data_IF_630553855723
#
_entry.id   IF_630553855723
#
_cell.length_a   1.000
_cell.length_b   1.000
_cell.length_c   1.000
_cell.angle_alpha   90.00
_cell.angle_beta   90.00
_cell.angle_gamma   90.00
#
_symmetry.space_group_name_H-M   'P 1'
#
loop_
_entity.id
_entity.type
_entity.pdbx_description
1 polymer ?
#
# COMPACT_ATOMS: atom_id res chain seq x y z
N UNK A 1 44.67 -14.11 -39.71
CA UNK A 1 42.91 -14.14 -38.56
C UNK A 1 43.79 -13.04 -37.72
N UNK A 2 42.36 -12.54 -36.99
CA UNK A 2 42.19 -11.93 -36.02
C UNK A 2 43.10 -11.27 -35.23
N UNK A 3 42.96 -9.29 -35.12
CA UNK A 3 44.12 -8.88 -34.17
C UNK A 3 43.23 -8.49 -33.37
N UNK A 4 43.32 -8.46 -31.91
CA UNK A 4 42.60 -8.21 -30.68
C UNK A 4 43.51 -6.89 -29.85
N UNK A 5 43.27 -5.72 -29.73
CA UNK A 5 43.32 -4.59 -29.31
C UNK A 5 42.35 -4.81 -27.77
N UNK A 6 43.09 -5.20 -26.95
CA UNK A 6 42.48 -5.20 -26.06
C UNK A 6 42.96 -3.64 -24.81
N UNK A 7 42.47 -2.40 -25.22
CA UNK A 7 42.30 -1.17 -24.27
C UNK A 7 41.66 -1.34 -22.73
N UNK A 8 42.63 -1.08 -21.86
CA UNK A 8 42.40 -1.31 -20.46
C UNK A 8 42.01 0.23 -20.37
N UNK A 9 40.81 0.27 -20.20
CA UNK A 9 40.18 1.56 -19.06
C UNK A 9 40.16 1.30 -17.93
N UNK A 10 41.24 1.59 -17.35
CA UNK A 10 41.11 2.15 -15.32
C UNK A 10 40.59 3.22 -15.11
N UNK A 11 39.26 3.12 -14.78
CA UNK A 11 38.24 3.63 -14.07
C UNK A 11 38.38 3.55 -12.43
N UNK A 12 39.11 4.37 -12.34
CA UNK A 12 39.11 4.49 -10.79
C UNK A 12 37.62 5.25 -10.10
N UNK A 13 37.07 4.79 -9.36
CA UNK A 13 35.79 5.42 -9.25
C UNK A 13 36.02 5.63 -7.49
N UNK A 14 36.56 6.50 -7.21
CA UNK A 14 37.15 7.26 -5.71
C UNK A 14 36.06 7.58 -4.98
N UNK A 15 35.06 6.81 -4.53
CA UNK A 15 34.21 7.04 -4.07
C UNK A 15 34.09 7.82 -2.57
N UNK A 16 34.49 8.46 -1.91
CA UNK A 16 35.22 9.24 -1.06
C UNK A 16 33.55 9.37 0.49
N UNK A 17 33.36 7.72 0.63
CA UNK A 17 31.80 8.07 1.48
C UNK A 17 32.87 8.76 2.72
N UNK A 18 32.30 9.79 3.10
CA UNK A 18 32.44 10.72 4.30
C UNK A 18 31.20 10.13 4.57
N UNK A 19 31.15 9.09 5.55
CA UNK A 19 29.76 9.27 6.38
C UNK A 19 30.09 9.60 7.79
N UNK A 20 28.82 10.74 7.88
CA UNK A 20 28.59 11.37 8.82
C UNK A 20 28.30 10.71 9.87
N UNK A 21 28.42 11.10 11.49
CA UNK A 21 28.01 10.39 12.58
C UNK A 21 26.57 9.86 12.18
N UNK A 22 25.83 9.17 11.76
CA UNK A 22 24.65 9.05 11.41
C UNK A 22 24.26 8.53 12.95
N UNK A 23 22.99 9.79 13.46
CA UNK A 23 22.06 9.30 14.44
C UNK A 23 21.02 8.43 13.90
N UNK A 24 21.45 6.82 13.26
CA UNK A 24 20.24 6.29 12.92
C UNK A 24 19.03 5.64 14.02
N UNK A 25 18.25 6.10 14.15
CA UNK A 25 16.86 5.72 14.81
C UNK A 25 16.25 4.69 14.64
N UNK A 26 16.65 3.55 14.62
CA UNK A 26 16.01 2.21 14.74
C UNK A 26 14.91 1.67 15.21
N UNK A 27 13.55 1.46 14.58
CA UNK A 27 12.33 0.96 14.99
C UNK A 27 12.22 -0.16 14.46
N UNK A 28 13.15 -1.66 14.81
CA UNK A 28 11.83 -2.66 14.70
C UNK A 28 10.56 -3.09 15.72
N UNK A 29 9.75 -4.01 15.20
CA UNK A 29 8.65 -4.04 15.79
C UNK A 29 7.80 -5.33 15.00
N UNK A 30 6.89 -5.82 15.89
CA UNK A 30 5.88 -6.84 14.87
C UNK A 30 4.64 -6.33 16.15
N UNK A 31 3.54 -6.93 15.04
CA UNK A 31 2.20 -7.25 15.19
C UNK A 31 1.50 -8.16 15.01
N UNK A 32 0.60 -9.03 15.29
CA UNK A 32 -0.33 -10.13 15.32
C UNK A 32 -1.91 -9.74 15.35
N UNK A 33 -2.91 -9.72 14.03
CA UNK A 33 -3.86 -10.14 14.57
C UNK A 33 -4.61 -11.92 14.57
N UNK A 34 -5.34 -11.98 15.35
CA UNK A 34 -5.45 -13.62 15.28
C UNK A 34 -7.59 -13.27 15.12
N UNK A 35 -7.98 -14.09 14.21
CA UNK A 35 -9.18 -14.20 14.14
C UNK A 35 -10.30 -15.52 14.92
N UNK A 36 -10.87 -15.00 14.51
CA UNK A 36 -12.22 -16.37 15.11
C UNK A 36 -13.79 -15.70 14.33
N UNK A 37 -14.63 -16.28 13.51
CA UNK A 37 -15.76 -15.89 12.99
C UNK A 37 -16.87 -16.96 12.70
N UNK A 38 -17.66 -16.28 13.09
CA UNK A 38 -19.00 -17.45 12.82
C UNK A 38 -20.00 -16.57 11.30
N UNK A 39 -20.28 -17.47 10.38
CA UNK A 39 -21.27 -16.40 9.91
C UNK A 39 -22.31 -17.61 9.05
N UNK A 40 -23.38 -16.62 8.93
CA UNK A 40 -24.29 -17.83 7.82
C UNK A 40 -24.92 -16.65 6.68
N UNK A 41 -25.77 -17.50 5.92
CA UNK A 41 -26.33 -16.81 5.01
C UNK A 41 -25.48 -16.19 4.03
N UNK A 42 -25.81 -15.19 3.35
CA UNK A 42 -25.01 -14.66 2.26
C UNK A 42 -23.79 -14.66 2.42
N UNK A 43 -23.17 -15.43 3.34
CA UNK A 43 -21.55 -15.37 3.50
C UNK A 43 -20.92 -16.75 3.62
N UNK A 44 -21.99 -17.62 3.57
CA UNK A 44 -21.51 -18.82 3.02
C UNK A 44 -21.98 -19.66 1.87
N UNK A 45 -21.56 -20.07 0.96
CA UNK A 45 -21.55 -20.42 -0.68
C UNK A 45 -23.23 -21.38 -0.82
N UNK A 46 -23.51 -22.19 0.77
CA UNK A 46 -24.36 -22.55 0.25
C UNK A 46 -26.12 -22.36 1.32
N UNK A 47 -25.74 -21.20 2.01
CA UNK A 47 -26.95 -20.33 2.60
C UNK A 47 -26.14 -20.69 4.33
N UNK A 48 -25.82 -21.98 4.75
CA UNK A 48 -25.28 -22.54 5.69
C UNK A 48 -24.60 -21.62 6.53
N UNK A 49 -24.50 -22.24 7.67
CA UNK A 49 -23.50 -21.40 8.90
C UNK A 49 -21.99 -22.39 8.99
N UNK A 50 -21.38 -21.25 8.61
CA UNK A 50 -19.84 -21.83 9.06
C UNK A 50 -19.00 -20.99 10.06
N UNK A 51 -17.94 -21.66 10.89
CA UNK A 51 -17.31 -21.07 11.58
C UNK A 51 -15.68 -20.96 11.10
N UNK A 52 -14.85 -20.28 11.49
CA UNK A 52 -13.42 -20.55 11.18
C UNK A 52 -12.67 -19.74 11.77
N UNK A 53 -11.22 -19.88 12.33
CA UNK A 53 -9.98 -19.35 12.56
C UNK A 53 -8.91 -19.29 11.68
N UNK A 54 -8.79 -18.01 11.71
CA UNK A 54 -7.05 -17.60 10.83
C UNK A 54 -6.23 -17.05 11.79
N UNK A 55 -4.93 -16.74 11.32
CA UNK A 55 -4.12 -15.86 11.74
C UNK A 55 -4.54 -14.51 10.55
N UNK A 56 -4.79 -14.01 10.36
CA UNK A 56 -5.61 -12.81 9.83
C UNK A 56 -4.27 -12.26 9.11
N UNK A 57 -3.09 -12.08 10.26
CA UNK A 57 -1.51 -11.28 9.70
C UNK A 57 -0.70 -11.11 10.90
N UNK A 58 0.33 -11.07 10.42
CA UNK A 58 1.58 -11.08 11.61
C UNK A 58 2.24 -10.15 10.60
N UNK A 59 2.33 -9.11 11.19
CA UNK A 59 3.36 -7.99 10.31
C UNK A 59 4.61 -8.10 11.12
N UNK A 60 6.06 -7.86 10.94
CA UNK A 60 7.23 -7.55 11.85
C UNK A 60 7.56 -6.20 10.22
N UNK A 61 8.23 -5.02 11.11
CA UNK A 61 8.60 -3.98 10.87
C UNK A 61 9.80 -3.32 10.66
N UNK A 62 10.92 -2.68 10.20
CA UNK A 62 11.66 -1.92 10.11
C UNK A 62 11.78 -0.34 9.89
N UNK A 63 11.37 0.32 10.75
CA UNK A 63 11.20 1.64 10.58
C UNK A 63 12.89 2.32 10.52
N UNK A 64 13.62 3.07 9.97
CA UNK A 64 14.78 3.67 10.07
C UNK A 64 14.45 5.22 9.72
N UNK A 65 15.30 6.08 10.71
CA UNK A 65 15.56 7.50 10.00
C UNK A 65 17.41 7.22 10.19
N UNK A 66 17.60 7.79 9.09
CA UNK A 66 18.91 7.91 9.08
C UNK A 66 19.57 9.06 9.40
N UNK A 67 18.89 10.41 9.05
CA UNK A 67 19.28 11.50 9.54
C UNK A 67 17.75 12.57 9.68
N UNK A 68 17.92 13.54 9.37
CA UNK A 68 16.80 14.28 9.76
C UNK A 68 16.30 14.64 8.47
N UNK A 69 16.34 14.03 7.32
CA UNK A 69 16.27 14.01 6.16
C UNK A 69 15.84 12.75 5.30
N UNK A 70 16.09 11.40 5.59
CA UNK A 70 16.16 10.05 5.40
C UNK A 70 15.38 9.37 5.97
N UNK A 71 13.78 8.97 5.85
CA UNK A 71 13.23 8.19 6.48
C UNK A 71 13.46 6.54 5.18
N UNK A 72 13.23 5.36 5.76
CA UNK A 72 13.01 4.42 5.32
C UNK A 72 11.80 3.05 6.23
N UNK A 73 10.85 2.47 5.40
CA UNK A 73 10.24 1.74 6.42
C UNK A 73 10.27 0.58 5.48
N UNK A 74 10.34 -1.09 6.10
CA UNK A 74 10.83 -2.16 5.38
C UNK A 74 9.23 -2.95 6.48
N UNK A 75 8.43 -3.55 5.81
CA UNK A 75 7.75 -4.03 6.71
C UNK A 75 6.81 -5.55 5.82
N UNK A 76 6.91 -6.52 6.10
CA UNK A 76 6.46 -7.94 5.98
C UNK A 76 5.49 -8.16 6.39
N UNK A 77 4.35 -9.08 5.63
CA UNK A 77 2.94 -9.37 6.27
C UNK A 77 3.41 -11.06 6.18
N UNK A 78 3.33 -11.22 6.89
CA UNK A 78 2.05 -13.23 7.07
C UNK A 78 0.60 -12.95 7.19
N UNK A 79 0.16 -14.05 6.36
CA UNK A 79 -1.60 -14.18 6.31
C UNK A 79 -1.40 -15.41 6.00
N UNK A 80 -2.65 -16.27 7.50
CA UNK A 80 -2.89 -17.22 6.75
C UNK A 80 -4.41 -17.65 6.22
N UNK A 81 -4.73 -18.23 5.01
CA UNK A 81 -6.06 -18.53 4.63
C UNK A 81 -6.52 -19.58 4.39
N UNK A 82 -7.30 -20.80 4.69
CA UNK A 82 -7.75 -22.05 4.06
C UNK A 82 -6.32 -22.64 4.25
N UNK A 83 -5.36 -22.41 5.04
CA UNK A 83 -4.61 -23.97 5.09
C UNK A 83 -3.33 -23.26 4.70
N UNK A 84 -3.34 -22.16 3.31
CA UNK A 84 -2.49 -21.59 3.10
C UNK A 84 -1.78 -20.09 3.19
N UNK A 85 -0.43 -20.39 3.89
CA UNK A 85 0.05 -19.16 4.50
C UNK A 85 0.74 -18.18 3.52
N UNK A 86 0.98 -17.08 3.16
CA UNK A 86 1.01 -16.27 2.29
C UNK A 86 1.76 -15.05 2.80
N UNK A 87 3.06 -15.11 2.38
CA UNK A 87 4.15 -14.15 2.47
C UNK A 87 4.43 -12.95 1.87
N UNK A 88 4.33 -11.60 1.96
CA UNK A 88 4.24 -10.81 1.34
C UNK A 88 4.95 -9.30 2.04
N UNK A 89 5.92 -8.57 0.92
CA UNK A 89 6.11 -7.61 1.33
C UNK A 89 5.04 -6.24 1.16
N UNK A 90 4.44 -6.00 1.97
CA UNK A 90 3.75 -4.85 2.50
C UNK A 90 3.85 -3.69 2.03
N UNK A 91 4.66 -2.84 2.67
CA UNK A 91 5.36 -1.75 2.67
C UNK A 91 7.06 -1.85 2.51
N UNK A 92 7.55 -0.93 1.54
CA UNK A 92 9.22 -0.74 1.48
C UNK A 92 9.31 0.46 0.20
N UNK A 93 9.55 1.21 1.22
CA UNK A 93 9.93 2.50 0.56
C UNK A 93 10.96 3.19 1.66
N UNK A 94 11.48 4.76 1.06
CA UNK A 94 12.20 5.53 1.03
C UNK A 94 11.50 6.81 1.07
N UNK A 95 11.43 7.63 2.02
CA UNK A 95 11.37 8.83 2.13
C UNK A 95 11.94 10.34 2.20
N UNK A 96 12.26 11.04 1.68
CA UNK A 96 13.45 12.26 1.43
C UNK A 96 12.30 13.85 1.83
N UNK A 97 12.67 14.19 3.15
CA UNK A 97 12.40 15.32 3.71
C UNK A 97 13.29 16.52 3.81
N UNK A 98 14.02 16.69 2.81
CA UNK A 98 15.05 17.77 2.40
C UNK A 98 14.35 18.66 1.26
N UNK A 99 13.37 18.92 0.79
CA UNK A 99 12.95 19.36 -0.49
C UNK A 99 12.07 20.45 -0.09
N UNK A 100 11.92 20.85 1.21
CA UNK A 100 11.51 22.50 2.31
C UNK A 100 10.02 21.93 2.13
N UNK A 101 9.32 22.74 1.80
CA UNK A 101 8.17 22.38 2.01
C UNK A 101 7.24 20.84 1.37
N UNK A 102 8.26 20.46 0.60
CA UNK A 102 7.96 18.80 0.56
C UNK A 102 8.89 17.90 0.76
N UNK A 103 7.84 16.51 1.09
CA UNK A 103 8.30 15.22 0.79
C UNK A 103 7.93 14.60 0.06
N UNK A 104 9.76 13.73 -0.60
CA UNK A 104 9.68 12.81 -1.96
C UNK A 104 9.29 11.37 -1.06
N UNK A 105 8.68 10.16 -1.50
CA UNK A 105 8.42 9.04 -1.69
C UNK A 105 8.45 8.11 -2.51
N UNK A 106 9.39 7.42 -2.77
CA UNK A 106 9.54 6.56 -3.54
C UNK A 106 9.73 4.83 -2.93
N UNK A 107 9.00 3.96 -4.03
CA UNK A 107 8.57 2.70 -3.17
C UNK A 107 7.01 2.04 -3.24
N UNK A 108 6.89 1.17 -2.66
CA UNK A 108 6.04 0.60 -2.19
C UNK A 108 5.09 0.65 -0.68
N UNK A 109 4.12 1.46 -0.90
CA UNK A 109 3.16 2.30 0.35
C UNK A 109 2.03 2.66 0.04
N UNK A 110 0.74 2.62 0.94
CA UNK A 110 -0.47 3.12 0.88
C UNK A 110 -0.44 4.23 -0.51
N UNK A 111 -0.99 4.51 -1.17
CA UNK A 111 -2.15 5.48 -2.10
C UNK A 111 -2.47 6.22 -1.08
N UNK A 112 -2.45 7.45 -1.10
CA UNK A 112 -3.30 8.94 -0.49
C UNK A 112 -5.30 8.84 -1.45
N UNK A 113 -5.67 7.68 -0.69
CA UNK A 113 -7.13 7.44 -0.84
C UNK A 113 -7.94 7.08 0.42
N UNK A 114 -8.74 7.33 0.52
CA UNK A 114 -9.78 7.36 1.83
C UNK A 114 -9.47 7.10 3.22
N UNK A 115 -9.96 7.69 4.48
CA UNK A 115 -8.90 7.96 4.98
C UNK A 115 -8.67 6.59 6.12
N UNK A 116 -10.42 5.73 6.28
CA UNK A 116 -10.27 4.44 6.17
C UNK A 116 -8.96 3.49 6.13
N UNK A 117 -9.39 3.29 4.39
CA UNK A 117 -7.77 2.71 3.85
C UNK A 117 -6.40 3.09 4.38
N UNK A 118 -6.25 4.42 4.40
CA UNK A 118 -4.93 4.65 4.97
C UNK A 118 -4.49 4.29 6.36
N UNK A 119 -5.47 4.59 7.08
CA UNK A 119 -5.25 3.97 8.87
C UNK A 119 -4.72 2.51 8.75
N UNK A 120 -4.16 1.97 9.70
CA UNK A 120 -3.61 0.70 9.48
C UNK A 120 -4.84 -0.54 9.65
N UNK A 121 -4.02 -1.52 9.39
CA UNK A 121 -5.46 -2.47 9.55
C UNK A 121 -5.39 -2.87 10.96
N UNK A 122 -4.59 -3.15 11.80
CA UNK A 122 -4.11 -3.22 13.33
C UNK A 122 -5.17 -1.96 14.07
N UNK A 123 -5.27 -0.69 13.65
CA UNK A 123 -5.76 0.07 13.85
C UNK A 123 -7.00 0.62 13.75
N UNK A 124 -7.82 -0.39 12.49
CA UNK A 124 -9.41 0.48 12.68
C UNK A 124 -10.24 -0.03 13.52
N UNK A 125 -11.29 1.06 13.83
CA UNK A 125 -11.95 0.49 14.65
C UNK A 125 -13.00 -0.77 14.74
N UNK A 126 -13.52 -0.85 13.42
CA UNK A 126 -14.08 -2.29 13.37
C UNK A 126 -13.30 -3.31 13.08
N UNK A 127 -13.30 -4.53 12.75
CA UNK A 127 -12.70 -5.66 12.76
C UNK A 127 -12.44 -5.54 10.82
N UNK A 128 -13.20 -5.45 9.97
CA UNK A 128 -13.20 -4.72 8.68
C UNK A 128 -13.03 -3.27 8.55
N UNK A 129 -13.03 -3.20 7.17
CA UNK A 129 -13.08 -1.84 6.75
C UNK A 129 -14.29 -1.73 6.27
N UNK A 130 -14.94 -0.97 5.97
CA UNK A 130 -15.94 -0.53 5.13
C UNK A 130 -16.30 -1.05 3.56
N UNK A 131 -17.39 -1.88 3.44
CA UNK A 131 -16.74 -2.35 1.93
C UNK A 131 -16.59 -0.97 0.64
N UNK A 132 -17.27 -0.16 0.84
CA UNK A 132 -16.78 1.29 -0.20
C UNK A 132 -15.33 1.68 -0.50
N UNK A 133 -14.92 1.07 1.26
CA UNK A 133 -13.30 1.35 1.20
C UNK A 133 -12.45 0.13 0.92
N UNK A 134 -13.06 -0.53 1.32
CA UNK A 134 -12.11 -2.22 0.58
C UNK A 134 -12.32 -2.60 -1.16
N UNK A 135 -13.52 -2.00 -1.50
CA UNK A 135 -13.84 -2.22 -2.92
C UNK A 135 -12.99 -1.12 -3.87
N UNK A 136 -13.35 0.17 -3.39
CA UNK A 136 -12.77 1.29 -4.50
C UNK A 136 -11.85 2.00 -4.08
N UNK A 137 -11.31 1.79 -2.66
CA UNK A 137 -10.15 2.14 -2.24
C UNK A 137 -8.57 1.86 -2.65
N UNK A 138 -7.71 2.38 -3.37
CA UNK A 138 -5.92 1.60 -3.56
C UNK A 138 -5.43 1.00 -2.66
N UNK A 139 -4.88 -0.03 -2.71
CA UNK A 139 -4.58 -0.23 -0.93
C UNK A 139 -2.69 0.15 -1.06
N UNK A 140 -2.28 -0.94 -1.63
CA UNK A 140 -0.73 -0.45 -1.48
C UNK A 140 0.41 -0.17 -2.64
N UNK A 141 0.68 0.50 -3.46
CA UNK A 141 1.29 0.44 -4.60
C UNK A 141 2.72 0.90 -4.96
N UNK A 142 3.20 0.53 -5.89
CA UNK A 142 5.00 0.83 -5.92
C UNK A 142 4.60 2.41 -6.61
N UNK A 143 5.13 3.59 -6.42
CA UNK A 143 4.96 5.03 -7.22
C UNK A 143 5.81 5.89 -6.53
N UNK A 144 5.88 6.63 -7.33
CA UNK A 144 6.06 8.00 -6.64
C UNK A 144 5.07 8.84 -5.97
N UNK A 145 5.27 9.07 -4.43
CA UNK A 145 4.41 9.88 -3.86
C UNK A 145 5.38 11.62 -3.48
N UNK A 146 4.68 12.74 -3.72
CA UNK A 146 4.64 13.83 -3.10
C UNK A 146 3.96 14.32 -2.50
N UNK A 147 4.51 14.68 -0.91
CA UNK A 147 3.40 15.07 -0.02
C UNK A 147 4.29 16.52 0.39
N UNK A 148 3.06 17.31 1.18
CA UNK A 148 3.06 18.67 1.67
C UNK A 148 2.52 18.93 2.92
N UNK A 149 3.21 19.20 3.56
CA UNK A 149 1.93 20.06 4.81
C UNK A 149 1.84 21.29 5.07
N UNK A 150 1.16 22.19 3.82
CA UNK A 150 1.65 23.49 4.56
C UNK A 150 1.27 24.44 5.60
N UNK A 151 0.70 23.72 6.52
CA UNK A 151 0.41 24.03 8.53
C UNK A 151 -0.35 22.89 8.82
N UNK A 152 0.17 22.95 10.25
CA UNK A 152 -0.62 21.67 11.07
C UNK A 152 -1.92 21.33 11.08
N UNK A 153 -3.28 21.74 9.57
CA UNK A 153 -4.23 21.78 9.87
C UNK A 153 -4.63 21.67 8.39
N UNK A 154 -3.68 21.17 7.43
CA UNK A 154 -3.70 21.05 5.92
C UNK A 154 -2.46 20.19 5.59
N UNK A 155 -2.80 19.14 4.70
CA UNK A 155 -2.13 18.25 4.07
C UNK A 155 -2.83 18.00 2.64
N UNK A 156 -1.46 17.73 1.61
CA UNK A 156 -1.68 17.48 -0.08
C UNK A 156 -0.88 16.36 -0.31
N UNK A 157 -1.11 15.44 -0.52
CA UNK A 157 -0.50 14.26 -1.28
C UNK A 157 -0.88 13.71 -2.39
N UNK A 158 -0.10 13.82 -3.31
CA UNK A 158 0.04 13.60 -4.81
C UNK A 158 0.96 12.34 -5.15
N UNK A 159 0.41 11.66 -6.25
CA UNK A 159 1.23 10.47 -6.74
C UNK A 159 0.79 9.88 -7.75
N UNK A 160 1.86 9.19 -8.78
CA UNK A 160 1.83 7.88 -9.78
C UNK A 160 2.29 6.80 -9.17
N UNK A 161 1.59 5.91 -9.73
CA UNK A 161 1.94 4.59 -8.89
C UNK A 161 1.74 3.31 -10.46
N UNK A 162 2.65 2.44 -10.15
CA UNK A 162 2.01 1.17 -10.92
C UNK A 162 0.78 0.28 -10.63
N UNK A 163 0.03 0.57 -11.70
CA UNK A 163 -1.49 0.01 -11.49
C UNK A 163 -1.56 -1.45 -10.83
N UNK A 164 -0.38 -2.08 -11.89
CA UNK A 164 0.04 -3.82 -11.45
C UNK A 164 -0.81 -4.32 -10.25
N UNK A 165 0.45 -3.62 -9.36
CA UNK A 165 0.64 -3.82 -7.99
C UNK A 165 -0.02 -2.61 -6.97
N UNK A 166 -1.75 -3.02 -7.29
CA UNK A 166 -2.13 -1.71 -6.47
C UNK A 166 -2.40 -2.25 -5.12
N UNK A 167 -2.02 -3.55 -4.64
CA UNK A 167 -2.19 -3.92 -3.56
C UNK A 167 -3.51 -4.59 -2.94
N UNK A 168 -4.56 -3.85 -3.78
CA UNK A 168 -6.30 -4.16 -3.26
C UNK A 168 -6.45 -5.51 -3.68
N UNK A 169 -6.93 -6.76 -3.34
CA UNK A 169 -7.47 -7.99 -3.63
C UNK A 169 -8.89 -7.52 -4.54
N UNK A 170 -9.91 -6.50 -4.23
CA UNK A 170 -10.71 -6.30 -4.66
C UNK A 170 -10.85 -6.04 -5.73
N UNK A 171 -9.76 -5.23 -6.43
CA UNK A 171 -9.08 -5.14 -7.71
C UNK A 171 -8.93 -6.00 -8.83
N UNK A 172 -9.58 -6.82 -9.28
CA UNK A 172 -9.01 -8.41 -9.60
C UNK A 172 -8.57 -7.52 -11.34
N UNK A 173 -7.15 -7.68 -11.84
CA UNK A 173 -6.63 -7.88 -12.64
C UNK A 173 -7.26 -9.09 -13.44
N UNK A 174 -8.52 -9.33 -14.15
CA UNK A 174 -7.94 -10.32 -15.06
C UNK A 174 -7.25 -10.73 -15.63
N UNK A 175 -6.25 -11.49 -16.13
CA UNK A 175 -5.35 -12.04 -16.92
C UNK A 175 -4.97 -11.61 -18.01
N UNK A 176 -3.43 -10.64 -18.01
CA UNK A 176 -3.63 -10.52 -19.55
C UNK A 176 -4.00 -10.71 -20.53
N UNK A 177 -4.84 -10.11 -21.70
CA UNK A 177 -5.15 -10.96 -22.77
C UNK A 177 -3.30 -11.20 -23.23
N UNK A 178 -3.38 -12.26 -24.00
CA UNK A 178 -2.40 -12.34 -24.28
C UNK A 178 -1.86 -12.40 -25.56
N UNK A 179 -2.57 -11.39 -25.98
CA UNK A 179 -2.10 -10.01 -27.18
C UNK A 179 -1.76 -8.49 -26.60
N UNK A 180 -1.52 -8.35 -25.57
CA UNK A 180 -1.93 -7.44 -24.58
C UNK A 180 -0.58 -7.09 -23.44
N UNK A 181 -0.30 -7.66 -23.57
CA UNK A 181 0.68 -8.02 -22.43
C UNK A 181 1.33 -6.59 -22.30
N UNK A 182 1.69 -6.15 -23.03
CA UNK A 182 3.25 -5.00 -23.04
C UNK A 182 2.85 -3.70 -22.72
N UNK A 183 1.81 -3.85 -22.51
CA UNK A 183 0.86 -1.80 -22.31
C UNK A 183 0.97 -2.06 -20.38
N UNK A 184 1.93 -0.65 -20.12
CA UNK A 184 2.02 -0.10 -18.83
C UNK A 184 0.82 0.13 -18.67
N UNK A 185 0.43 0.07 -17.29
CA UNK A 185 -0.76 0.58 -16.39
C UNK A 185 -0.09 1.41 -15.21
N UNK A 186 -0.64 2.60 -15.40
CA UNK A 186 -0.32 3.37 -14.39
C UNK A 186 -1.71 3.95 -13.84
N UNK A 187 -1.61 4.23 -12.43
CA UNK A 187 -2.74 5.47 -11.36
C UNK A 187 -2.03 6.57 -10.73
N UNK A 188 -2.81 7.48 -11.25
CA UNK A 188 -2.47 9.12 -10.36
C UNK A 188 -3.34 8.87 -9.37
N UNK A 189 -3.10 9.61 -7.94
CA UNK A 189 -4.03 9.26 -6.52
C UNK A 189 -3.22 10.47 -5.84
N UNK A 190 -4.58 11.50 -5.65
CA UNK A 190 -4.24 12.78 -5.09
C UNK A 190 -5.61 12.92 -4.12
N UNK A 191 -4.91 13.57 -2.65
CA UNK A 191 -5.86 14.13 -1.82
C UNK A 191 -5.60 15.41 -1.11
N UNK A 192 -6.18 15.97 -0.76
CA UNK A 192 -6.17 17.34 0.04
C UNK A 192 -6.88 16.88 1.26
N UNK A 193 -6.68 17.39 2.35
CA UNK A 193 -7.05 17.29 3.39
C UNK A 193 -7.11 18.79 4.25
N UNK A 194 -7.94 18.61 5.15
CA UNK A 194 -8.15 20.34 6.05
C UNK A 194 -9.19 19.85 7.24
N UNK A 195 -8.41 20.17 8.32
CA UNK A 195 -8.90 19.33 9.94
C UNK A 195 -8.80 20.88 10.65
N UNK A 196 -10.31 21.97 10.65
CA UNK A 196 -10.15 22.86 11.16
C UNK A 196 -10.12 22.90 12.56
N UNK A 197 -9.92 21.76 13.24
CA UNK A 197 -9.86 21.72 14.56
C UNK A 197 -9.67 20.10 15.26
N UNK A 198 -8.85 19.93 15.85
CA UNK A 198 -8.05 19.07 16.62
C UNK A 198 -7.39 18.75 17.77
N UNK A 199 -8.04 18.96 18.71
CA UNK A 199 -8.13 19.15 20.41
C UNK A 199 -8.36 17.05 20.59
N UNK A 200 -7.90 17.10 21.48
CA UNK A 200 -7.52 15.63 22.77
C UNK A 200 -8.54 15.15 22.47
N UNK A 201 -10.06 15.48 22.64
CA UNK A 201 -11.27 15.06 22.69
C UNK A 201 -12.24 15.78 21.71
N UNK A 202 -11.89 16.39 20.51
CA UNK A 202 -12.60 16.76 19.47
C UNK A 202 -11.88 17.08 17.91
N UNK A 203 -12.42 16.10 16.98
CA UNK A 203 -11.87 16.27 15.89
C UNK A 203 -12.73 16.55 14.75
N UNK A 204 -12.81 18.00 14.05
CA UNK A 204 -13.04 17.70 12.25
C UNK A 204 -12.30 17.90 11.79
N UNK A 205 -12.49 16.74 10.53
CA UNK A 205 -11.64 16.47 9.24
C UNK A 205 -12.64 16.31 7.68
N UNK A 206 -11.80 17.45 7.42
CA UNK A 206 -12.75 17.13 5.91
C UNK A 206 -11.39 16.63 4.98
N UNK A 207 -11.56 15.34 3.72
CA UNK A 207 -10.61 15.52 2.87
C UNK A 207 -11.29 14.72 1.68
N UNK A 208 -10.77 15.27 0.52
CA UNK A 208 -11.02 15.30 -0.53
C UNK A 208 -10.31 14.55 -1.37
N UNK A 209 -10.31 12.93 -1.99
CA UNK A 209 -9.47 12.33 -2.65
C UNK A 209 -9.86 11.92 -3.85
N UNK A 210 -8.60 11.38 -4.84
CA UNK A 210 -9.32 10.90 -6.30
C UNK A 210 -8.17 10.21 -6.99
N UNK A 211 -8.40 9.20 -7.04
CA UNK A 211 -7.96 8.11 -8.29
C UNK A 211 -8.44 8.23 -9.46
N UNK A 212 -7.09 7.97 -10.78
CA UNK A 212 -7.40 8.27 -12.25
C UNK A 212 -6.48 6.75 -12.19
N UNK A 213 -6.97 5.94 -13.45
CA UNK A 213 -6.20 4.63 -13.05
C UNK A 213 -6.18 3.70 -14.69
N UNK A 214 -5.27 3.36 -15.50
CA UNK A 214 -5.25 2.90 -17.06
C UNK A 214 -4.97 1.61 -16.54
N UNK A 215 -5.37 1.01 -17.26
CA UNK A 215 -5.72 -0.77 -17.06
C UNK A 215 -5.04 -1.10 -18.07
N UNK A 216 -4.50 -0.23 -19.13
CA UNK A 216 -4.05 -0.81 -20.41
C UNK A 216 -4.31 -1.42 -21.09
N UNK A 217 -6.19 -1.19 -21.50
CA UNK A 217 -7.07 -2.26 -22.08
C UNK A 217 -7.39 -3.80 -21.45
N UNK A 218 -6.66 -3.99 -20.02
CA UNK A 218 -6.76 -5.13 -19.75
C UNK A 218 -8.27 -5.19 -18.87
N UNK A 219 -9.39 -6.10 -19.17
CA UNK A 219 -10.21 -6.34 -18.00
C UNK A 219 -9.95 -6.08 -16.66
N UNK A 220 -11.13 -5.16 -15.49
CA UNK A 220 -11.21 -5.14 -14.05
C UNK A 220 -12.38 -5.85 -13.55
N UNK A 221 -12.13 -6.40 -12.81
CA UNK A 221 -13.61 -6.89 -11.81
C UNK A 221 -13.10 -6.61 -10.46
N UNK A 222 -14.33 -5.57 -9.41
CA UNK A 222 -14.55 -5.54 -7.92
C UNK A 222 -15.03 -6.50 -7.38
N UNK A 223 -14.24 -7.56 -6.27
CA UNK A 223 -14.91 -7.91 -5.46
C UNK A 223 -14.75 -7.88 -4.08
N UNK A 224 -15.54 -8.35 -3.33
CA UNK A 224 -15.57 -8.34 -2.17
C UNK A 224 -16.53 -9.10 -1.53
N UNK A 225 -15.99 -8.88 0.10
CA UNK A 225 -16.72 -9.88 0.85
C UNK A 225 -17.57 -9.60 2.11
N UNK A 226 -18.51 -8.55 1.86
CA UNK A 226 -18.84 -7.89 2.71
C UNK A 226 -18.54 -7.55 4.02
N UNK A 227 -17.65 -7.12 4.19
CA UNK A 227 -17.17 -6.79 5.83
C UNK A 227 -17.12 -8.21 6.65
N UNK A 228 -16.66 -9.10 6.30
CA UNK A 228 -16.34 -10.45 7.04
C UNK A 228 -15.01 -11.25 5.97
N UNK A 229 -13.99 -10.92 7.15
CA UNK A 229 -12.58 -11.87 6.10
C UNK A 229 -12.33 -12.73 6.09
N UNK A 230 -13.32 -13.45 6.77
CA UNK A 230 -12.87 -14.81 6.78
C UNK A 230 -14.54 -15.47 5.89
N UNK A 231 -15.32 -14.93 5.49
CA UNK A 231 -16.41 -15.07 4.36
C UNK A 231 -15.72 -15.36 2.78
N UNK A 232 -17.03 -15.17 2.11
CA UNK A 232 -16.54 -15.33 0.66
C UNK A 232 -16.71 -14.86 -0.23
N UNK A 233 -16.16 -13.96 -1.05
CA UNK A 233 -16.81 -13.06 -1.78
C UNK A 233 -17.96 -13.45 -2.63
N UNK A 234 -18.71 -12.03 -2.37
CA UNK A 234 -20.16 -12.46 -2.89
C UNK A 234 -20.59 -11.56 -3.82
N UNK A 235 -19.84 -10.11 -3.58
CA UNK A 235 -20.38 -8.80 -4.38
C UNK A 235 -18.94 -8.53 -5.71
N UNK A 236 -19.75 -9.19 -6.42
CA UNK A 236 -18.83 -8.92 -7.92
C UNK A 236 -19.31 -8.19 -8.83
N UNK A 237 -18.78 -7.03 -9.17
CA UNK A 237 -19.22 -6.07 -10.31
C UNK A 237 -18.83 -7.17 -11.82
N UNK A 238 -19.72 -6.78 -12.98
CA UNK A 238 -19.57 -7.37 -13.93
C UNK A 238 -17.77 -6.85 -14.78
N UNK A 239 -17.38 -7.74 -15.37
CA UNK A 239 -15.91 -7.43 -16.02
C UNK A 239 -15.74 -6.58 -17.49
N UNK A 240 -15.21 -5.66 -17.24
CA UNK A 240 -15.54 -4.42 -17.76
C UNK A 240 -14.21 -3.92 -18.49
#
# INVERSE_FOLDING_TARGET
>A
MKKVFLRQVIAAYFCIFFVPPVFAEVQLGAKMLWEHGYYNGVHHQTGDSGSNNAIRLVRVYLKNKFDEHWESMLQLQISERDGSTKTVWKEAFIKYNGLGPFDLTLGKRKEPFGLQMLVNAERVLLPERAMISSSFAPERSIGLTLSSYPTSKTSVEAGIYNQGDNGNSSFAKSSPDAGNSEKDTYAVTGRLTFTPLQKNNSLVHFGLAASYRDFGGNEYQVKDRAEINLAQPFVTSRKT
#
